data_IF_912491878626
#
_entry.id   IF_912491878626
#
_cell.length_a   1.000
_cell.length_b   1.000
_cell.length_c   1.000
_cell.angle_alpha   90.00
_cell.angle_beta   90.00
_cell.angle_gamma   90.00
#
_symmetry.space_group_name_H-M   'P 1'
#
loop_
_entity.id
_entity.type
_entity.pdbx_description
1 polymer ?
#
# COMPACT_ATOMS: atom_id res chain seq x y z
N UNK A 1 -3.53 -19.70 -31.23
CA UNK A 1 -4.27 -19.08 -30.40
C UNK A 1 -3.33 -17.96 -29.82
N UNK A 2 -2.98 -16.27 -30.10
CA UNK A 2 -2.23 -15.41 -29.50
C UNK A 2 -2.43 -15.01 -28.75
N UNK A 3 -1.88 -14.68 -27.48
CA UNK A 3 -2.35 -13.56 -25.99
C UNK A 3 -1.39 -11.87 -26.43
N UNK A 4 -2.63 -11.60 -26.07
CA UNK A 4 -2.02 -10.09 -25.98
C UNK A 4 -1.57 -10.12 -24.22
N UNK A 5 -0.43 -9.20 -23.91
CA UNK A 5 -0.56 -8.19 -22.60
C UNK A 5 0.48 -7.27 -22.54
N UNK A 6 -0.14 -5.90 -22.20
CA UNK A 6 -0.17 -4.79 -22.97
C UNK A 6 0.24 -3.60 -21.42
N UNK A 7 1.11 -3.01 -21.09
CA UNK A 7 1.42 -2.22 -20.13
C UNK A 7 0.41 -1.05 -20.84
N UNK A 8 -0.35 -0.52 -20.03
CA UNK A 8 -1.26 0.44 -19.94
C UNK A 8 -0.48 2.21 -19.03
N UNK A 9 -0.29 1.76 -18.06
CA UNK A 9 0.07 2.41 -17.10
C UNK A 9 1.76 2.26 -16.28
N UNK A 10 2.51 3.38 -16.30
CA UNK A 10 3.45 2.83 -15.67
C UNK A 10 3.89 3.96 -14.66
N UNK A 11 3.36 3.93 -13.71
CA UNK A 11 3.72 4.82 -12.47
C UNK A 11 5.01 3.74 -11.77
N UNK A 12 5.30 5.01 -10.12
CA UNK A 12 6.80 4.44 -9.30
C UNK A 12 5.94 3.45 -8.43
N UNK A 13 4.77 3.46 -8.18
CA UNK A 13 3.94 3.02 -6.75
C UNK A 13 3.38 1.74 -7.85
N UNK A 14 2.55 1.97 -8.93
CA UNK A 14 1.57 1.33 -9.70
C UNK A 14 1.83 1.04 -10.89
N UNK A 15 1.85 -0.33 -11.63
CA UNK A 15 1.74 -0.66 -12.28
C UNK A 15 0.76 -1.49 -13.31
N UNK A 16 -0.16 -0.95 -14.34
CA UNK A 16 -1.35 -1.53 -14.89
C UNK A 16 -1.14 -2.47 -16.17
N UNK A 17 -1.17 -3.63 -16.26
CA UNK A 17 -1.49 -4.02 -17.80
C UNK A 17 -2.85 -4.97 -18.22
N UNK A 18 -3.48 -4.65 -19.40
CA UNK A 18 -4.53 -5.43 -20.18
C UNK A 18 -3.81 -6.62 -20.74
N UNK A 19 -4.99 -7.92 -20.39
CA UNK A 19 -4.42 -9.03 -21.32
C UNK A 19 -5.58 -9.36 -21.87
N UNK A 20 -5.49 -9.88 -22.73
CA UNK A 20 -6.70 -11.08 -23.64
C UNK A 20 -6.32 -12.26 -24.20
N UNK A 21 -7.03 -13.15 -23.91
CA UNK A 21 -6.49 -14.47 -24.28
C UNK A 21 -7.89 -15.28 -24.00
N UNK A 22 -7.93 -16.52 -25.00
CA UNK A 22 -8.52 -17.47 -25.06
C UNK A 22 -8.40 -18.96 -23.70
N UNK A 23 -7.48 -18.60 -23.14
CA UNK A 23 -6.94 -19.88 -22.40
C UNK A 23 -6.02 -19.29 -21.42
N UNK A 24 -5.88 -20.25 -20.14
CA UNK A 24 -4.97 -19.37 -19.17
C UNK A 24 -3.77 -19.47 -19.38
N UNK A 25 -2.97 -18.39 -19.63
CA UNK A 25 -1.44 -18.98 -19.94
C UNK A 25 -0.43 -17.99 -18.57
N UNK A 26 0.60 -18.32 -18.25
CA UNK A 26 1.47 -18.35 -17.29
C UNK A 26 2.23 -16.82 -18.11
N UNK A 27 1.84 -15.55 -17.51
CA UNK A 27 2.44 -14.44 -17.65
C UNK A 27 3.75 -13.81 -17.20
N UNK A 28 4.82 -13.03 -17.62
CA UNK A 28 5.74 -12.89 -17.39
C UNK A 28 6.58 -11.37 -17.69
N UNK A 29 6.45 -10.79 -16.23
CA UNK A 29 6.74 -9.42 -16.70
C UNK A 29 8.02 -8.77 -16.36
N UNK A 30 8.35 -7.83 -16.99
CA UNK A 30 10.01 -7.14 -17.39
C UNK A 30 9.71 -6.49 -15.78
N UNK A 31 9.60 -6.65 -15.11
CA UNK A 31 9.65 -6.06 -13.28
C UNK A 31 10.23 -6.73 -12.50
N UNK A 32 10.79 -6.26 -11.25
CA UNK A 32 11.75 -6.50 -10.55
C UNK A 32 10.51 -7.17 -9.17
N UNK A 33 10.99 -8.71 -9.16
CA UNK A 33 10.48 -9.51 -8.25
C UNK A 33 10.96 -8.80 -6.65
N UNK A 34 9.61 -8.14 -6.31
CA UNK A 34 10.24 -7.65 -4.69
C UNK A 34 8.81 -8.11 -4.21
N UNK A 35 9.19 -9.00 -3.32
CA UNK A 35 7.57 -9.19 -2.50
C UNK A 35 7.31 -8.18 -1.14
N UNK A 36 8.00 -7.92 -0.50
CA UNK A 36 8.31 -7.02 0.51
C UNK A 36 7.36 -5.05 0.87
N UNK A 37 6.79 -5.59 -0.43
CA UNK A 37 6.01 -4.20 -1.13
C UNK A 37 4.99 -4.07 -1.81
N UNK A 38 5.22 -4.94 -3.31
CA UNK A 38 4.32 -5.66 -4.05
C UNK A 38 3.14 -6.23 -3.91
N UNK A 39 2.25 -5.81 -4.27
CA UNK A 39 0.95 -6.82 -4.59
C UNK A 39 0.35 -6.74 -5.73
N UNK A 40 0.24 -8.05 -6.18
CA UNK A 40 -0.63 -8.20 -7.55
C UNK A 40 -2.32 -8.54 -7.50
N UNK A 41 -2.96 -7.67 -8.68
CA UNK A 41 -4.25 -7.93 -8.16
C UNK A 41 -4.56 -8.03 -9.60
N UNK A 42 -5.87 -9.05 -10.24
CA UNK A 42 -6.61 -9.56 -10.96
C UNK A 42 -7.91 -8.74 -11.00
N UNK A 43 -8.37 -8.12 -11.54
CA UNK A 43 -9.39 -7.37 -11.55
C UNK A 43 -10.11 -7.31 -10.68
N UNK A 44 -8.86 -6.54 -9.88
CA UNK A 44 -9.25 -5.78 -8.31
C UNK A 44 -9.29 -6.81 -7.42
N UNK A 45 -8.70 -8.59 -8.01
CA UNK A 45 -8.60 -9.51 -6.66
C UNK A 45 -7.09 -9.54 -6.34
N UNK A 46 -6.73 -9.51 -5.00
CA UNK A 46 -5.64 -9.84 -4.54
C UNK A 46 -5.04 -11.09 -4.99
N UNK A 47 -3.76 -11.67 -5.88
CA UNK A 47 -3.59 -12.48 -6.17
C UNK A 47 -1.93 -12.85 -6.13
N UNK A 48 -1.62 -14.38 -6.28
CA UNK A 48 -0.42 -14.40 -5.45
C UNK A 48 0.32 -14.39 -7.12
N UNK A 49 1.84 -13.61 -6.97
CA UNK A 49 2.77 -13.53 -7.99
C UNK A 49 3.90 -13.95 -7.51
N UNK A 50 4.78 -14.77 -8.57
CA UNK A 50 6.07 -15.76 -8.35
C UNK A 50 7.35 -14.60 -8.71
N UNK A 51 8.63 -15.25 -8.44
CA UNK A 51 9.74 -15.23 -9.07
C UNK A 51 9.50 -15.93 -10.53
N UNK A 52 9.83 -15.49 -11.53
CA UNK A 52 10.87 -15.93 -12.69
C UNK A 52 11.89 -15.20 -13.11
N UNK A 53 12.54 -16.75 -13.84
CA UNK A 53 13.62 -15.79 -14.49
C UNK A 53 14.64 -14.96 -13.33
N UNK A 54 14.51 -15.65 -11.77
CA UNK A 54 15.37 -14.89 -10.04
C UNK A 54 15.25 -13.66 -10.26
N UNK A 55 14.71 -12.85 -11.76
CA UNK A 55 14.56 -11.10 -11.24
C UNK A 55 13.05 -10.77 -11.52
N UNK A 56 12.87 -11.38 -12.39
CA UNK A 56 11.02 -11.25 -13.00
C UNK A 56 10.11 -11.80 -12.17
N UNK A 57 8.94 -11.02 -12.34
CA UNK A 57 7.54 -11.32 -11.83
C UNK A 57 7.14 -11.78 -13.14
N UNK A 58 5.87 -13.26 -11.98
CA UNK A 58 5.22 -14.15 -12.95
C UNK A 58 3.86 -14.47 -12.46
N UNK A 59 2.98 -14.51 -13.14
CA UNK A 59 1.54 -14.46 -12.83
C UNK A 59 0.85 -15.48 -13.34
N UNK A 60 -0.10 -16.63 -13.01
CA UNK A 60 -1.05 -16.87 -13.95
C UNK A 60 -2.08 -16.52 -13.85
N UNK A 61 -2.57 -16.09 -15.28
CA UNK A 61 -3.87 -15.28 -15.71
C UNK A 61 -4.18 -15.85 -16.51
N UNK A 62 -6.22 -16.54 -15.63
CA UNK A 62 -7.36 -16.38 -16.65
C UNK A 62 -7.24 -16.65 -17.74
N UNK A 63 -8.31 -17.41 -18.31
CA UNK A 63 -8.87 -17.37 -19.64
C UNK A 63 -10.30 -16.09 -19.79
N UNK A 64 -9.53 -14.73 -20.83
CA UNK A 64 -10.63 -13.65 -20.74
C UNK A 64 -9.85 -12.58 -21.20
N UNK A 65 -10.23 -11.51 -20.99
CA UNK A 65 -9.66 -10.29 -20.83
C UNK A 65 -9.59 -10.04 -19.18
N UNK A 66 -8.86 -9.20 -18.96
CA UNK A 66 -8.17 -9.37 -17.35
C UNK A 66 -6.95 -7.71 -17.18
N UNK A 67 -7.74 -6.96 -16.46
CA UNK A 67 -6.60 -5.69 -16.07
C UNK A 67 -5.78 -6.38 -14.74
N UNK A 68 -4.78 -6.58 -15.05
CA UNK A 68 -3.49 -6.67 -13.66
C UNK A 68 -3.22 -5.70 -13.41
N UNK A 69 -3.21 -5.42 -12.08
CA UNK A 69 -2.30 -4.40 -11.22
C UNK A 69 -1.34 -4.74 -10.83
N UNK A 70 0.45 -4.44 -10.35
CA UNK A 70 0.89 -4.12 -9.75
C UNK A 70 0.95 -2.70 -8.44
N UNK A 71 0.63 -2.60 -7.19
CA UNK A 71 0.57 -1.90 -6.58
C UNK A 71 1.50 -1.69 -5.03
N UNK A 72 2.85 -0.97 -5.00
CA UNK A 72 3.41 -0.72 -4.08
C UNK A 72 3.05 -0.49 -2.23
N UNK A 73 2.50 -1.23 -1.93
CA UNK A 73 1.87 -1.13 -0.62
C UNK A 73 2.73 -1.76 0.61
N UNK A 74 3.87 -1.06 0.78
CA UNK A 74 4.97 -1.88 1.84
C UNK A 74 4.16 -1.45 3.33
N UNK A 75 4.15 -3.18 4.18
CA UNK A 75 3.81 -3.09 5.07
C UNK A 75 4.18 -1.99 6.34
N UNK A 76 5.49 -1.64 6.03
CA UNK A 76 6.42 -0.52 6.89
C UNK A 76 5.74 0.57 6.61
N UNK A 77 4.60 0.98 6.17
CA UNK A 77 4.81 2.20 5.86
C UNK A 77 3.25 2.50 6.53
N UNK A 78 2.51 1.15 6.33
CA UNK A 78 1.48 0.89 7.02
C UNK A 78 1.65 1.14 8.91
N UNK A 79 2.50 0.31 9.10
CA UNK A 79 2.62 0.40 10.43
C UNK A 79 3.56 1.70 10.92
N UNK A 80 4.24 2.55 10.19
CA UNK A 80 5.07 3.46 10.43
C UNK A 80 3.82 4.95 10.82
N UNK A 81 2.64 4.80 9.68
CA UNK A 81 1.62 6.12 9.75
C UNK A 81 0.84 5.71 11.29
N UNK A 82 0.42 3.96 11.62
CA UNK A 82 -0.28 4.06 12.72
C UNK A 82 0.27 3.99 13.82
N UNK A 83 1.88 4.33 14.43
CA UNK A 83 2.57 4.63 15.46
C UNK A 83 2.97 6.16 15.14
N UNK A 84 2.93 6.71 14.35
CA UNK A 84 2.63 8.22 13.90
C UNK A 84 1.52 9.01 14.60
N UNK A 85 0.68 8.32 14.05
CA UNK A 85 -1.11 8.75 14.88
C UNK A 85 -0.68 8.49 16.05
N UNK A 86 -0.58 7.47 16.62
CA UNK A 86 -0.73 7.05 18.04
C UNK A 86 0.48 7.82 18.63
N UNK A 87 1.56 7.80 18.56
CA UNK A 87 2.07 9.28 18.99
C UNK A 87 1.78 10.68 18.51
N UNK A 88 1.11 11.00 17.72
CA UNK A 88 0.70 12.28 17.39
C UNK A 88 -0.42 12.76 18.65
N UNK A 89 -1.45 11.41 18.55
CA UNK A 89 -2.63 11.71 19.89
C UNK A 89 -1.82 12.00 21.33
N UNK A 90 -1.04 11.17 21.69
CA UNK A 90 -0.50 11.18 23.24
C UNK A 90 0.06 12.38 23.13
N UNK A 91 1.01 13.21 22.59
CA UNK A 91 1.95 14.25 22.80
C UNK A 91 0.52 15.30 22.83
N UNK A 92 -0.61 15.24 21.44
CA UNK A 92 -1.61 16.21 21.89
C UNK A 92 -2.40 16.11 23.43
N UNK A 93 -2.76 14.95 23.91
CA UNK A 93 -2.99 14.65 25.34
C UNK A 93 -2.20 15.52 26.42
N UNK A 94 -0.73 15.42 26.27
CA UNK A 94 0.16 15.61 27.37
C UNK A 94 0.09 17.04 27.04
N UNK A 95 0.01 17.64 26.19
CA UNK A 95 -0.50 19.48 25.85
C UNK A 95 -1.08 19.88 26.28
N UNK A 96 -2.56 19.29 26.00
CA UNK A 96 -3.64 20.03 26.38
C UNK A 96 -3.86 19.94 27.86
N UNK A 97 -3.70 18.64 28.42
CA UNK A 97 -3.33 18.28 30.22
C UNK A 97 -2.93 18.98 30.79
N UNK A 98 -1.03 19.29 30.06
CA UNK A 98 -0.51 20.51 30.90
C UNK A 98 -1.08 21.50 30.77
N UNK A 99 -1.91 22.46 29.71
CA UNK A 99 -2.25 23.87 29.20
C UNK A 99 -3.51 24.03 30.44
N UNK A 100 -4.36 22.89 30.47
CA UNK A 100 -5.70 22.43 31.67
C UNK A 100 -5.38 22.94 33.08
N UNK A 101 -3.95 22.13 33.65
CA UNK A 101 -3.28 21.96 34.88
C UNK A 101 -2.85 23.22 34.76
N UNK A 102 -2.05 24.19 34.30
CA UNK A 102 -1.78 25.70 34.09
C UNK A 102 -3.13 26.62 34.30
N UNK A 103 -4.08 26.40 33.19
CA UNK A 103 -4.78 27.20 33.74
C UNK A 103 -6.07 26.75 34.99
N UNK A 104 -6.16 26.11 35.32
CA UNK A 104 -6.89 25.91 36.98
C UNK A 104 -5.84 26.61 38.09
N UNK A 105 -4.18 26.16 38.17
CA UNK A 105 -3.94 27.06 39.12
C UNK A 105 -3.89 27.70 38.86
N UNK A 106 -3.55 28.81 37.83
CA UNK A 106 -3.41 30.34 37.44
C UNK A 106 -4.78 31.05 38.16
N UNK A 107 -6.03 30.23 38.05
CA UNK A 107 -7.68 30.38 38.89
C UNK A 107 -7.22 30.46 40.20
N UNK A 108 -6.73 29.94 40.84
CA UNK A 108 -7.02 29.23 42.03
C UNK A 108 -5.90 30.15 43.11
N UNK A 109 -4.89 30.74 42.32
CA UNK A 109 -4.09 31.80 43.07
C UNK A 109 -4.25 32.97 43.12
N UNK A 110 -5.48 33.34 42.16
CA UNK A 110 -5.81 34.73 42.07
C UNK A 110 -7.20 34.91 43.30
N UNK A 111 -7.40 33.71 43.87
CA UNK A 111 -8.39 34.20 45.08
C UNK A 111 -7.81 34.22 46.43
N UNK A 112 -6.93 34.11 46.46
CA UNK A 112 -6.07 34.64 47.55
C UNK A 112 -5.11 35.50 48.03
N UNK A 113 -5.80 36.35 47.18
CA UNK A 113 -4.93 37.88 47.24
C UNK A 113 -7.03 38.82 47.84
#
# INVERSE_FOLDING_TARGET
SSATLTLTRFDNDTLVYETAGSKPRFAVFSEIYYPKGWNAYVDGKKTDYVNANYVLRGLLVPAGQHRIEFIFEPVSVKTGNTVMYGSSVLITLVVLTGLFMAYKTSRTSGVKN
#
